data_IF_873217886750
#
_entry.id   IF_873217886750
#
_cell.length_a   1.000
_cell.length_b   1.000
_cell.length_c   1.000
_cell.angle_alpha   90.00
_cell.angle_beta   90.00
_cell.angle_gamma   90.00
#
_symmetry.space_group_name_H-M   'P 1'
#
loop_
_entity.id
_entity.type
_entity.pdbx_description
1 polymer ?
#
# COMPACT_ATOMS: atom_id res chain seq x y z
N UNK A 1 22.20 2.30 -13.61
CA UNK A 1 21.60 0.90 -13.03
C UNK A 1 21.21 -0.02 -14.58
N UNK A 2 21.07 -1.06 -14.28
CA UNK A 2 21.06 -2.00 -15.77
C UNK A 2 19.33 -1.67 -15.74
N UNK A 3 19.07 -1.38 -17.28
CA UNK A 3 17.76 -1.02 -17.70
C UNK A 3 17.01 -2.51 -17.94
N UNK A 4 15.85 -2.53 -17.24
CA UNK A 4 14.98 -3.39 -16.93
C UNK A 4 15.47 -5.33 -17.03
N UNK A 5 14.95 -6.05 -16.16
CA UNK A 5 14.64 -7.26 -16.13
C UNK A 5 15.85 -8.39 -16.22
N UNK A 6 17.11 -7.35 -15.75
CA UNK A 6 18.30 -8.25 -16.24
C UNK A 6 18.54 -9.37 -15.50
N UNK A 7 17.74 -10.03 -14.09
CA UNK A 7 18.07 -11.15 -13.90
C UNK A 7 17.67 -12.29 -14.46
N UNK A 8 17.11 -12.31 -15.58
CA UNK A 8 16.36 -13.15 -16.32
C UNK A 8 16.30 -13.24 -17.57
N UNK A 9 17.22 -12.47 -18.11
CA UNK A 9 17.82 -12.09 -19.66
C UNK A 9 18.81 -12.84 -19.46
N UNK A 10 19.09 -13.97 -20.13
CA UNK A 10 19.88 -15.07 -20.72
C UNK A 10 20.68 -15.42 -19.40
N UNK A 11 20.80 -15.58 -18.08
CA UNK A 11 21.53 -16.51 -17.11
C UNK A 11 20.86 -16.92 -16.06
N UNK A 12 19.94 -17.97 -16.18
CA UNK A 12 19.35 -18.25 -15.34
C UNK A 12 19.68 -18.92 -13.71
N UNK A 13 21.33 -18.63 -13.93
CA UNK A 13 22.48 -18.63 -12.48
C UNK A 13 21.80 -18.10 -11.34
N UNK A 14 21.68 -16.77 -11.90
CA UNK A 14 21.37 -15.31 -10.98
C UNK A 14 20.34 -15.33 -10.53
N UNK A 15 19.70 -15.93 -11.56
CA UNK A 15 18.01 -15.84 -10.96
C UNK A 15 17.99 -17.09 -9.73
N UNK A 16 18.89 -18.20 -9.72
CA UNK A 16 18.72 -19.08 -8.73
C UNK A 16 19.31 -18.63 -7.40
N UNK A 17 20.54 -17.65 -7.53
CA UNK A 17 20.62 -16.82 -6.86
C UNK A 17 19.96 -16.41 -5.97
N UNK A 18 19.41 -15.88 -6.58
CA UNK A 18 18.20 -14.23 -5.99
C UNK A 18 16.92 -15.02 -5.47
N UNK A 19 16.77 -16.14 -6.07
CA UNK A 19 15.86 -17.24 -5.25
C UNK A 19 16.11 -17.60 -3.98
N UNK A 20 17.46 -18.04 -3.98
CA UNK A 20 17.94 -18.87 -3.04
C UNK A 20 18.60 -17.62 -1.84
N UNK A 21 18.46 -16.51 -1.93
CA UNK A 21 18.59 -15.39 -0.97
C UNK A 21 17.45 -15.18 -0.59
N UNK A 22 16.44 -15.15 -1.19
CA UNK A 22 14.84 -15.18 -0.75
C UNK A 22 14.52 -15.68 0.14
N UNK A 23 15.08 -17.05 -0.48
CA UNK A 23 14.12 -18.36 0.78
C UNK A 23 14.82 -18.31 1.86
N UNK A 24 16.20 -18.02 1.73
CA UNK A 24 17.26 -17.98 3.38
C UNK A 24 16.72 -16.36 3.95
N UNK A 25 16.65 -15.76 3.65
CA UNK A 25 15.77 -14.34 3.87
C UNK A 25 14.70 -14.29 4.67
N UNK A 26 13.79 -15.24 4.11
CA UNK A 26 12.34 -15.65 4.75
C UNK A 26 12.56 -16.72 5.60
N UNK A 27 13.05 -17.72 5.54
CA UNK A 27 13.58 -18.57 6.58
C UNK A 27 14.52 -18.08 8.00
N UNK A 28 15.00 -16.79 7.78
CA UNK A 28 15.47 -16.31 9.37
C UNK A 28 14.63 -15.11 9.33
N UNK A 29 13.73 -14.40 8.59
CA UNK A 29 12.84 -14.29 8.88
C UNK A 29 11.45 -14.75 9.75
N UNK A 30 10.93 -15.82 8.94
CA UNK A 30 10.06 -16.42 9.93
C UNK A 30 10.61 -17.11 11.24
N UNK A 31 11.58 -17.75 11.38
CA UNK A 31 12.69 -17.78 12.82
C UNK A 31 12.68 -17.07 13.76
N UNK A 32 13.16 -15.57 13.23
CA UNK A 32 13.01 -14.25 14.07
C UNK A 32 11.73 -14.39 14.73
N UNK A 33 10.63 -13.76 13.96
CA UNK A 33 8.97 -13.82 14.48
C UNK A 33 8.77 -15.40 15.36
N UNK A 34 9.16 -16.47 15.23
CA UNK A 34 9.05 -17.51 16.28
C UNK A 34 9.84 -17.51 17.42
N UNK A 35 11.27 -17.05 17.69
CA UNK A 35 11.49 -16.30 18.87
C UNK A 35 11.09 -15.28 19.28
N UNK A 36 10.42 -14.28 19.14
CA UNK A 36 9.83 -13.25 19.44
C UNK A 36 8.50 -13.23 19.78
N UNK A 37 7.73 -14.09 19.54
CA UNK A 37 6.88 -14.49 19.90
C UNK A 37 6.90 -15.56 21.12
N UNK A 38 8.12 -16.19 21.73
CA UNK A 38 8.55 -16.88 22.87
C UNK A 38 9.15 -15.49 23.73
N UNK A 39 10.33 -14.75 23.21
CA UNK A 39 10.94 -14.10 24.08
C UNK A 39 10.83 -12.55 23.91
N UNK A 40 10.75 -12.17 24.59
CA UNK A 40 10.75 -10.58 25.23
C UNK A 40 12.17 -9.84 24.44
N UNK A 41 12.50 -9.13 23.56
CA UNK A 41 13.14 -7.89 22.63
C UNK A 41 12.76 -6.52 22.97
N UNK A 42 14.12 -5.70 22.93
CA UNK A 42 14.04 -4.67 23.13
C UNK A 42 13.79 -3.87 22.09
N UNK A 43 12.35 -2.98 21.64
CA UNK A 43 12.00 -2.46 20.77
C UNK A 43 13.10 -1.87 19.79
N UNK A 44 14.09 -1.44 20.53
CA UNK A 44 14.99 -0.07 20.24
C UNK A 44 15.69 -1.05 18.92
N UNK A 45 16.56 -2.51 19.33
CA UNK A 45 16.82 -3.13 18.72
C UNK A 45 16.03 -3.62 17.49
N UNK A 46 14.98 -4.18 17.98
CA UNK A 46 14.24 -4.82 17.26
C UNK A 46 13.51 -3.48 15.61
N UNK A 47 13.46 -2.24 16.06
CA UNK A 47 13.51 -0.94 15.43
C UNK A 47 14.53 -0.99 14.38
N UNK A 48 15.92 -1.05 15.37
CA UNK A 48 17.08 -0.13 14.23
C UNK A 48 17.70 -1.47 13.46
N UNK A 49 17.20 -2.42 13.91
CA UNK A 49 17.27 -3.82 12.26
C UNK A 49 16.03 -3.91 11.43
N UNK A 50 15.12 -3.13 12.04
CA UNK A 50 14.26 -3.10 10.87
C UNK A 50 14.19 -1.82 9.51
N UNK A 51 14.80 -0.86 10.58
CA UNK A 51 15.04 0.10 9.13
C UNK A 51 16.06 -0.09 8.83
N UNK A 52 17.72 -0.66 9.32
CA UNK A 52 18.64 -1.21 8.51
C UNK A 52 18.37 -2.20 7.28
N UNK A 53 17.30 -2.98 7.50
CA UNK A 53 16.71 -4.15 6.58
C UNK A 53 15.60 -3.49 5.31
N UNK A 54 15.42 -2.41 5.91
CA UNK A 54 14.14 -2.10 4.95
C UNK A 54 15.02 -0.53 4.21
N UNK A 55 16.03 -0.14 4.49
CA UNK A 55 17.15 0.52 3.81
C UNK A 55 17.81 -0.43 2.49
N UNK A 56 18.24 -1.70 3.32
CA UNK A 56 19.64 -2.42 2.37
C UNK A 56 19.02 -2.49 0.89
N UNK A 57 17.91 -2.73 0.46
CA UNK A 57 18.05 -2.52 -1.50
C UNK A 57 17.88 -1.48 -1.66
N UNK A 58 18.11 -0.45 -1.11
CA UNK A 58 18.22 1.04 -1.81
C UNK A 58 19.09 1.26 -2.67
N UNK A 59 20.02 1.09 -2.28
CA UNK A 59 21.60 0.58 -3.58
C UNK A 59 21.81 0.19 -4.45
N UNK A 60 20.38 -1.14 -4.36
CA UNK A 60 20.38 -2.35 -5.60
C UNK A 60 19.87 -1.58 -6.88
N UNK A 61 19.79 -2.17 -8.08
CA UNK A 61 18.79 -1.43 -9.16
C UNK A 61 17.81 -2.14 -9.07
N UNK A 62 17.13 -1.33 -10.26
CA UNK A 62 15.49 -2.02 -9.93
C UNK A 62 15.42 -2.79 -10.94
N UNK A 63 15.32 -4.14 -10.66
CA UNK A 63 15.81 -5.32 -10.82
C UNK A 63 14.21 -6.25 -11.05
N UNK A 64 12.97 -5.78 -10.35
CA UNK A 64 11.86 -6.40 -10.35
C UNK A 64 10.28 -5.75 -11.35
N UNK A 65 10.82 -4.56 -11.18
CA UNK A 65 9.64 -3.70 -11.74
C UNK A 65 10.08 -1.97 -12.59
N UNK A 66 9.68 -1.81 -13.58
CA UNK A 66 9.45 -0.36 -14.16
C UNK A 66 9.11 0.41 -13.39
N UNK A 67 7.98 0.26 -12.36
CA UNK A 67 7.08 1.37 -12.01
C UNK A 67 7.57 2.94 -11.44
N UNK A 68 9.05 3.04 -10.80
CA UNK A 68 9.45 3.94 -10.66
C UNK A 68 9.68 5.15 -11.42
N UNK A 69 10.02 4.21 -12.53
CA UNK A 69 10.17 5.63 -14.27
C UNK A 69 9.15 5.59 -14.81
N UNK A 70 8.30 5.00 -14.82
CA UNK A 70 6.77 5.17 -15.07
C UNK A 70 6.03 6.09 -13.85
N UNK A 71 5.58 6.59 -13.16
CA UNK A 71 5.43 7.49 -11.88
C UNK A 71 6.72 8.57 -12.29
N UNK A 72 7.90 8.51 -12.86
CA UNK A 72 8.75 9.75 -13.57
C UNK A 72 8.21 10.11 -14.67
N UNK A 73 7.93 9.23 -15.57
CA UNK A 73 7.26 9.06 -16.61
C UNK A 73 5.91 10.10 -16.85
N UNK A 74 4.41 9.77 -15.98
CA UNK A 74 3.65 10.63 -15.90
C UNK A 74 3.78 11.29 -15.38
N UNK A 75 4.91 12.05 -14.11
CA UNK A 75 5.19 13.50 -13.88
C UNK A 75 5.49 14.35 -14.96
N UNK A 76 6.43 13.89 -15.76
CA UNK A 76 7.25 14.47 -16.76
C UNK A 76 6.34 14.53 -17.48
N UNK A 77 5.20 13.91 -18.26
CA UNK A 77 4.28 14.30 -19.37
C UNK A 77 3.69 15.64 -18.57
N UNK A 78 3.24 15.34 -17.51
CA UNK A 78 2.23 16.87 -16.50
C UNK A 78 3.54 18.02 -16.83
N UNK A 79 4.31 17.56 -15.79
CA UNK A 79 5.25 18.89 -15.61
C UNK A 79 6.52 19.55 -16.90
N UNK A 80 6.79 18.96 -17.98
CA UNK A 80 7.41 19.43 -18.74
C UNK A 80 6.83 19.16 -20.14
N UNK A 81 5.83 18.42 -20.52
CA UNK A 81 5.32 18.36 -21.08
C UNK A 81 4.15 19.16 -21.58
N UNK A 82 3.70 19.71 -20.28
CA UNK A 82 2.52 20.95 -20.24
C UNK A 82 1.57 19.75 -20.53
N UNK A 83 1.04 18.24 -19.72
CA UNK A 83 0.20 17.38 -20.96
C UNK A 83 -0.40 16.73 -20.07
N UNK A 84 -2.05 16.45 -20.49
CA UNK A 84 -2.20 15.45 -19.13
C UNK A 84 -1.51 13.94 -18.92
N UNK A 85 -1.59 12.88 -18.12
CA UNK A 85 -1.21 11.39 -18.12
C UNK A 85 -2.82 11.00 -18.17
N UNK A 86 -3.86 11.50 -17.49
CA UNK A 86 -4.89 10.92 -17.64
C UNK A 86 -5.35 10.76 -18.79
N UNK A 87 -5.16 11.38 -19.88
CA UNK A 87 -5.54 11.25 -21.45
C UNK A 87 -4.72 11.16 -22.38
N UNK A 88 -2.93 11.05 -22.20
CA UNK A 88 -2.12 11.32 -22.97
C UNK A 88 -1.03 10.39 -22.11
N UNK A 89 -0.76 9.17 -22.79
CA UNK A 89 -0.17 8.06 -22.74
C UNK A 89 1.17 8.75 -23.20
N UNK A 90 1.94 7.23 -22.16
CA UNK A 90 3.36 8.06 -22.80
C UNK A 90 4.13 7.59 -24.09
N UNK A 91 3.44 6.90 -25.45
CA UNK A 91 3.46 6.30 -26.46
C UNK A 91 3.62 7.86 -27.31
N UNK A 92 2.68 8.88 -26.54
CA UNK A 92 2.61 10.20 -27.48
C UNK A 92 3.80 11.04 -27.42
N UNK A 93 4.93 10.37 -26.19
CA UNK A 93 6.18 11.35 -26.08
C UNK A 93 7.29 10.49 -26.20
N UNK A 94 7.40 9.53 -27.44
CA UNK A 94 8.63 8.89 -27.28
C UNK A 94 9.56 9.18 -27.63
N UNK A 95 10.37 10.78 -27.33
CA UNK A 95 11.22 11.29 -27.48
C UNK A 95 12.03 11.41 -26.09
N UNK A 96 10.76 11.42 -24.83
CA UNK A 96 11.37 11.76 -23.77
C UNK A 96 12.28 10.30 -22.99
N UNK A 97 12.73 11.26 -22.03
CA UNK A 97 14.12 10.21 -21.53
C UNK A 97 13.47 9.25 -20.95
N UNK A 98 12.01 9.65 -20.12
CA UNK A 98 11.61 8.74 -19.05
C UNK A 98 11.03 7.53 -20.46
N UNK A 99 10.54 7.12 -21.43
CA UNK A 99 10.15 6.69 -22.18
C UNK A 99 10.92 5.34 -22.45
N UNK A 100 12.55 5.12 -22.51
CA UNK A 100 12.88 3.77 -22.42
C UNK A 100 13.01 2.82 -21.63
N UNK A 101 12.74 3.70 -20.26
CA UNK A 101 12.47 2.65 -19.11
C UNK A 101 11.46 2.37 -18.57
N UNK A 102 10.22 2.93 -19.21
CA UNK A 102 8.78 2.17 -18.95
C UNK A 102 8.37 0.76 -19.24
N UNK A 103 7.72 -0.26 -18.66
CA UNK A 103 7.70 -1.59 -19.06
C UNK A 103 6.37 -1.48 -20.82
N UNK A 104 7.12 -2.19 -21.73
CA UNK A 104 6.00 -1.54 -22.89
C UNK A 104 4.58 -1.74 -23.11
N UNK A 105 4.31 -2.86 -21.65
CA UNK A 105 2.79 -2.92 -21.31
C UNK A 105 2.11 -1.31 -20.54
N UNK A 106 2.83 -0.64 -20.48
CA UNK A 106 2.37 0.52 -19.81
C UNK A 106 2.27 1.85 -20.97
N UNK A 107 3.10 1.57 -22.12
CA UNK A 107 3.38 2.62 -23.41
C UNK A 107 2.42 3.81 -23.70
N UNK A 108 1.13 2.48 -23.41
CA UNK A 108 -0.25 2.90 -24.19
C UNK A 108 -1.05 3.23 -22.88
N UNK A 109 -0.74 2.89 -22.15
CA UNK A 109 -1.55 2.92 -20.74
C UNK A 109 -1.65 4.77 -20.29
N UNK A 110 -2.66 5.28 -19.97
CA UNK A 110 -2.88 6.30 -18.77
C UNK A 110 -2.90 6.09 -17.53
N UNK A 111 -2.73 7.62 -16.65
CA UNK A 111 -2.49 7.11 -15.04
C UNK A 111 -3.41 6.51 -14.98
N UNK A 112 -3.43 5.52 -13.71
CA UNK A 112 -4.75 4.96 -13.25
C UNK A 112 -4.57 4.95 -11.84
N UNK A 113 -3.57 6.29 -11.37
CA UNK A 113 -2.92 6.59 -10.08
C UNK A 113 -4.02 7.57 -9.40
N UNK A 114 -4.05 7.66 -8.44
CA UNK A 114 -4.83 8.57 -7.79
C UNK A 114 -4.20 10.46 -8.03
N UNK A 115 -5.28 11.47 -8.19
CA UNK A 115 -4.54 13.05 -8.30
C UNK A 115 -3.25 13.12 -7.90
N UNK A 116 -3.38 12.99 -6.59
CA UNK A 116 -2.28 13.35 -5.07
C UNK A 116 -1.45 12.45 -5.86
N UNK A 117 -1.31 11.80 -5.96
CA UNK A 117 0.04 10.78 -6.05
C UNK A 117 0.82 11.09 -7.43
N UNK A 118 -0.46 11.65 -8.84
CA UNK A 118 0.37 12.43 -9.92
C UNK A 118 0.60 13.47 -10.00
N UNK A 119 0.33 14.63 -9.07
CA UNK A 119 0.73 16.04 -8.49
C UNK A 119 1.82 15.59 -7.28
N UNK A 120 2.19 15.28 -7.10
CA UNK A 120 3.27 14.74 -6.26
C UNK A 120 4.50 13.89 -7.06
N UNK A 121 3.78 13.81 -8.35
CA UNK A 121 5.19 12.99 -9.32
C UNK A 121 5.41 14.00 -9.89
N UNK A 122 4.91 15.45 -10.36
CA UNK A 122 5.83 16.93 -10.67
C UNK A 122 6.81 17.19 -10.25
N UNK A 123 6.93 17.69 -9.33
CA UNK A 123 8.17 17.67 -8.08
C UNK A 123 9.42 16.99 -8.39
N UNK A 124 8.86 15.87 -8.44
CA UNK A 124 9.79 14.12 -8.19
C UNK A 124 10.37 14.23 -9.50
N UNK A 125 9.68 14.47 -10.74
CA UNK A 125 9.75 14.38 -12.11
C UNK A 125 10.91 15.73 -12.66
N UNK A 126 10.54 16.77 -11.90
CA UNK A 126 11.28 17.79 -12.17
C UNK A 126 12.60 18.00 -11.32
N UNK A 127 12.95 17.39 -9.98
CA UNK A 127 14.00 16.89 -9.38
C UNK A 127 14.79 15.64 -10.06
N UNK A 128 14.34 15.16 -10.94
CA UNK A 128 15.22 13.91 -11.24
C UNK A 128 15.97 14.30 -12.79
N UNK A 129 15.22 15.51 -12.91
CA UNK A 129 15.32 16.07 -14.35
C UNK A 129 15.26 14.88 -15.67
N UNK A 130 16.19 14.48 -16.58
CA UNK A 130 16.33 13.55 -17.58
C UNK A 130 17.06 12.63 -17.14
N UNK A 131 17.43 12.13 -15.75
CA UNK A 131 18.13 11.16 -15.14
C UNK A 131 17.24 9.97 -14.98
N UNK A 132 17.35 8.81 -15.40
CA UNK A 132 16.66 7.59 -15.00
C UNK A 132 17.15 6.94 -13.50
N UNK A 133 18.65 7.72 -13.59
CA UNK A 133 18.86 7.00 -12.28
C UNK A 133 18.31 7.96 -10.94
N UNK A 134 18.27 9.31 -11.20
CA UNK A 134 18.05 10.04 -10.19
C UNK A 134 16.82 9.78 -9.65
N UNK A 135 15.92 9.57 -11.01
CA UNK A 135 14.41 9.38 -10.91
C UNK A 135 14.56 7.65 -10.10
N UNK A 136 15.05 6.88 -10.34
CA UNK A 136 14.96 5.54 -9.43
C UNK A 136 15.00 5.97 -7.93
N UNK A 137 16.54 6.35 -7.68
CA UNK A 137 16.97 6.62 -6.57
C UNK A 137 15.74 7.54 -6.08
N UNK A 138 14.94 8.48 -6.08
CA UNK A 138 14.28 9.74 -5.46
C UNK A 138 12.82 8.73 -5.18
N UNK A 139 12.37 7.81 -5.76
CA UNK A 139 10.94 7.32 -5.79
C UNK A 139 11.20 6.04 -5.23
N UNK A 140 12.54 5.56 -4.71
CA UNK A 140 12.76 4.51 -4.28
C UNK A 140 13.04 5.23 -2.40
N UNK A 141 13.54 5.75 -2.48
CA UNK A 141 13.86 6.73 -1.40
C UNK A 141 12.37 7.17 -0.19
N UNK A 142 11.73 7.75 -0.87
CA UNK A 142 10.45 8.31 -0.79
C UNK A 142 9.23 6.88 -0.40
N UNK A 143 9.56 5.62 -1.10
CA UNK A 143 9.08 4.80 -0.86
C UNK A 143 9.77 3.66 0.81
N UNK A 144 11.44 4.18 1.03
CA UNK A 144 11.44 3.44 1.40
C UNK A 144 11.49 4.40 2.87
N UNK A 145 11.07 5.85 3.34
CA UNK A 145 10.64 6.53 4.19
C UNK A 145 9.35 6.55 4.40
N UNK A 146 8.38 6.42 3.64
CA UNK A 146 7.09 5.56 3.66
C UNK A 146 6.68 4.42 4.81
N UNK A 147 7.85 3.13 3.91
CA UNK A 147 8.16 2.39 4.82
C UNK A 147 8.72 1.91 6.38
N UNK A 148 9.62 3.40 6.75
CA UNK A 148 10.14 3.31 7.84
C UNK A 148 8.92 4.05 8.46
N UNK A 149 8.35 5.08 7.73
CA UNK A 149 6.87 5.56 8.47
C UNK A 149 5.67 3.91 8.93
N UNK A 150 5.68 3.08 8.20
CA UNK A 150 4.61 2.29 8.71
C UNK A 150 4.97 1.84 9.74
N UNK A 151 6.70 1.19 10.03
CA UNK A 151 6.82 0.87 10.72
C UNK A 151 6.74 1.21 12.11
N UNK A 152 7.43 2.46 11.83
CA UNK A 152 7.21 3.38 13.16
C UNK A 152 5.83 3.33 13.90
N UNK A 153 4.67 3.51 12.86
CA UNK A 153 3.27 3.69 12.96
C UNK A 153 2.55 2.26 13.59
N UNK A 154 3.04 1.42 12.87
CA UNK A 154 3.23 0.08 13.56
C UNK A 154 3.39 0.06 14.88
N UNK A 155 4.45 0.00 15.35
CA UNK A 155 4.75 0.14 16.74
C UNK A 155 4.21 1.11 17.49
N UNK A 156 3.62 2.08 17.16
CA UNK A 156 2.63 2.89 17.63
C UNK A 156 1.39 2.60 18.22
N UNK A 157 0.82 1.79 17.02
CA UNK A 157 -0.63 1.41 17.23
C UNK A 157 -0.77 -0.32 17.63
N UNK A 158 0.20 -0.88 17.38
CA UNK A 158 0.59 -2.81 18.21
C UNK A 158 0.83 -2.47 19.79
N UNK A 159 0.06 -3.76 20.18
CA UNK A 159 0.10 -3.72 22.08
C UNK A 159 1.62 -4.22 21.84
N UNK A 160 1.95 -5.69 20.93
CA UNK A 160 3.12 -6.18 20.92
C UNK A 160 4.05 -5.54 20.27
N UNK A 161 4.44 -4.41 20.65
CA UNK A 161 5.35 -3.82 19.79
C UNK A 161 6.51 -4.53 18.83
N UNK A 162 7.54 -4.76 19.21
CA UNK A 162 8.45 -5.68 18.89
C UNK A 162 8.06 -6.52 18.02
N UNK A 163 6.97 -7.40 18.48
CA UNK A 163 6.86 -8.81 17.33
C UNK A 163 5.89 -7.89 16.03
N UNK A 164 5.41 -6.95 16.05
CA UNK A 164 4.88 -6.14 15.09
C UNK A 164 5.57 -5.21 14.56
N UNK A 165 6.66 -4.91 14.78
CA UNK A 165 7.40 -4.06 14.35
C UNK A 165 8.58 -4.73 13.49
N UNK A 166 8.97 -5.99 13.94
CA UNK A 166 9.48 -7.11 13.06
C UNK A 166 8.78 -7.96 12.29
N UNK A 167 7.18 -8.06 12.15
CA UNK A 167 6.30 -8.92 11.61
C UNK A 167 6.57 -7.21 9.93
N UNK A 168 6.73 -6.46 10.40
CA UNK A 168 6.30 -5.44 9.15
C UNK A 168 7.94 -5.22 8.68
N UNK A 169 8.72 -4.62 9.51
CA UNK A 169 9.94 -3.67 9.44
C UNK A 169 11.03 -4.93 8.93
N UNK A 170 10.93 -6.30 9.27
CA UNK A 170 12.11 -7.55 9.04
C UNK A 170 11.90 -8.28 7.54
N UNK A 171 10.44 -7.77 7.17
CA UNK A 171 9.70 -8.73 6.12
C UNK A 171 10.67 -8.57 4.51
N UNK A 172 10.99 -9.30 4.28
CA UNK A 172 12.60 -9.09 2.81
C UNK A 172 11.35 -9.00 2.17
N UNK A 173 10.61 -9.46 1.39
CA UNK A 173 9.03 -8.64 0.66
C UNK A 173 9.23 -7.17 0.02
N UNK A 174 8.32 -6.97 1.72
CA UNK A 174 8.61 -5.25 1.58
C UNK A 174 9.38 -4.66 1.17
N UNK A 175 10.66 -4.83 1.86
CA UNK A 175 12.28 -4.10 1.94
C UNK A 175 12.41 -4.16 0.05
N UNK A 176 12.32 -5.37 -0.47
CA UNK A 176 12.75 -5.45 -1.87
C UNK A 176 12.06 -5.06 -2.99
N UNK A 177 10.50 -4.92 -2.41
CA UNK A 177 9.81 -3.64 -3.56
C UNK A 177 9.90 -2.31 -3.30
N UNK A 178 9.82 -2.11 -1.98
CA UNK A 178 9.89 -0.29 -1.55
C UNK A 178 11.17 0.08 -1.28
N UNK A 179 11.91 -0.51 -1.05
CA UNK A 179 13.22 0.30 -1.15
C UNK A 179 13.93 -0.03 -2.28
N UNK A 180 13.83 -1.02 -2.41
CA UNK A 180 14.69 -2.01 -4.11
C UNK A 180 13.71 -1.21 -5.06
N UNK A 181 12.54 -1.07 -4.98
CA UNK A 181 11.36 -1.13 -6.23
C UNK A 181 10.81 0.52 -6.45
N UNK A 182 10.64 0.84 -5.46
CA UNK A 182 9.95 2.52 -5.31
C UNK A 182 8.70 2.41 -5.09
N UNK A 183 7.89 1.36 -5.22
CA UNK A 183 6.73 1.14 -5.29
C UNK A 183 5.65 2.35 -4.23
N UNK A 184 4.66 3.16 -5.09
CA UNK A 184 3.95 3.85 -4.49
C UNK A 184 2.97 3.27 -3.50
N UNK A 185 2.78 2.07 -3.31
CA UNK A 185 1.75 1.38 -2.42
C UNK A 185 2.33 2.02 -0.91
N UNK A 186 3.51 2.00 -0.73
CA UNK A 186 3.71 2.24 0.65
C UNK A 186 3.48 4.00 1.04
N UNK A 187 3.19 4.98 -0.04
CA UNK A 187 2.81 6.26 0.52
C UNK A 187 1.47 6.25 1.11
N UNK A 188 0.77 5.41 -0.25
CA UNK A 188 -0.39 4.94 0.25
C UNK A 188 -0.90 4.63 2.19
N UNK A 189 -0.51 3.40 2.22
CA UNK A 189 -0.30 2.09 3.49
C UNK A 189 0.37 3.46 4.68
N UNK A 190 1.09 4.34 4.06
CA UNK A 190 1.61 5.00 5.35
C UNK A 190 0.65 5.76 6.02
N UNK A 191 -0.17 6.56 4.95
CA UNK A 191 -1.24 7.41 5.28
C UNK A 191 -2.34 7.05 6.13
N UNK A 192 -2.76 5.71 5.39
CA UNK A 192 -3.30 4.59 6.33
C UNK A 192 -3.18 4.23 7.57
N UNK A 193 -2.12 4.17 7.99
CA UNK A 193 -1.54 3.78 9.20
C UNK A 193 -1.33 4.81 9.95
N UNK A 194 -1.07 6.41 9.36
CA UNK A 194 -1.44 7.68 9.76
C UNK A 194 -2.64 8.23 10.84
N UNK A 195 -3.76 7.71 9.70
CA UNK A 195 -5.24 7.82 10.04
C UNK A 195 -5.25 7.07 10.97
N UNK A 196 -4.81 5.73 11.24
CA UNK A 196 -5.09 5.02 12.16
C UNK A 196 -4.89 5.74 13.94
N UNK A 197 -3.39 5.99 13.50
CA UNK A 197 -2.61 6.66 14.68
C UNK A 197 -3.33 8.01 15.12
N UNK A 198 -3.43 8.91 14.54
CA UNK A 198 -4.35 10.06 14.54
C UNK A 198 -5.55 10.06 15.26
N UNK A 199 -6.31 8.92 14.98
CA UNK A 199 -7.54 8.57 15.67
C UNK A 199 -7.57 8.22 16.85
N UNK A 200 -6.50 7.10 17.18
CA UNK A 200 -6.14 6.52 18.64
C UNK A 200 -5.57 7.82 19.38
N UNK A 201 -4.84 9.44 18.74
CA UNK A 201 -4.47 10.07 19.69
C UNK A 201 -5.59 11.26 19.50
N UNK A 202 -7.20 11.11 19.27
CA UNK A 202 -7.97 11.93 19.46
C UNK A 202 -8.31 13.09 18.02
N UNK A 203 -6.92 12.96 17.42
CA UNK A 203 -7.12 14.30 16.46
C UNK A 203 -7.63 13.86 15.03
N UNK A 204 -9.20 13.63 15.50
CA UNK A 204 -10.21 13.24 14.19
C UNK A 204 -9.92 13.90 13.02
N UNK A 205 -9.58 15.21 13.04
CA UNK A 205 -9.57 15.58 11.54
C UNK A 205 -8.34 15.74 10.84
N UNK A 206 -7.46 15.72 11.62
CA UNK A 206 -6.03 14.75 11.20
C UNK A 206 -6.76 13.36 10.58
N UNK A 207 -7.11 12.57 11.13
CA UNK A 207 -7.18 10.97 10.87
C UNK A 207 -8.45 11.20 9.11
N UNK A 208 -9.34 12.26 9.52
CA UNK A 208 -9.91 12.33 7.92
C UNK A 208 -9.27 12.68 7.34
N UNK A 209 -8.43 13.95 6.96
CA UNK A 209 -7.19 14.14 6.08
C UNK A 209 -6.43 13.25 5.75
N UNK A 210 -5.41 12.49 6.53
CA UNK A 210 -4.90 11.42 6.40
C UNK A 210 -5.65 10.08 5.29
N UNK A 211 -6.76 10.10 5.77
CA UNK A 211 -7.86 9.21 5.05
C UNK A 211 -7.94 9.34 3.82
N UNK A 212 -8.23 11.05 3.48
CA UNK A 212 -8.60 11.42 1.98
C UNK A 212 -7.18 11.25 1.04
N UNK A 213 -6.21 11.72 1.49
CA UNK A 213 -4.96 11.63 0.84
C UNK A 213 -4.39 10.19 0.60
N UNK A 214 -4.78 9.46 1.53
CA UNK A 214 -4.67 7.75 1.18
C UNK A 214 -5.34 7.39 -0.04
N UNK A 215 -6.44 7.89 -0.29
CA UNK A 215 -7.64 7.43 -1.25
C UNK A 215 -6.95 8.07 -2.75
N UNK A 216 -6.31 9.76 -2.69
CA UNK A 216 -6.41 10.35 -3.37
C UNK A 216 -4.94 10.04 -4.29
N UNK A 217 -4.22 9.21 -3.54
CA UNK A 217 -2.82 8.46 -3.26
C UNK A 217 -2.86 7.07 -4.50
N UNK A 218 -4.29 6.58 -3.97
CA UNK A 218 -4.35 5.02 -4.29
C UNK A 218 -5.71 4.53 -4.02
N UNK A 219 -6.44 4.49 -5.01
CA UNK A 219 -8.31 4.43 -4.25
C UNK A 219 -8.53 3.02 -3.91
N UNK A 220 -7.48 2.14 -3.73
CA UNK A 220 -8.01 0.69 -3.36
C UNK A 220 -8.06 1.36 -1.26
N UNK A 221 -7.62 2.42 -0.68
CA UNK A 221 -7.92 2.86 -0.03
C UNK A 221 -9.31 2.92 0.90
N UNK A 222 -10.25 2.73 -0.16
CA UNK A 222 -11.50 3.62 -0.28
C UNK A 222 -12.24 2.67 0.31
N UNK A 223 -11.96 1.32 0.25
CA UNK A 223 -12.69 0.02 0.86
C UNK A 223 -12.58 0.02 2.57
N UNK A 224 -11.45 0.87 3.02
CA UNK A 224 -11.28 0.70 4.63
C UNK A 224 -12.70 1.61 5.07
N UNK A 225 -13.04 2.93 4.35
CA UNK A 225 -13.72 3.65 5.19
C UNK A 225 -14.90 3.45 5.55
N UNK A 226 -15.85 2.53 5.19
CA UNK A 226 -17.03 2.17 5.47
C UNK A 226 -16.70 1.36 6.83
N UNK A 227 -15.83 0.26 6.48
CA UNK A 227 -15.88 -0.67 7.99
C UNK A 227 -15.29 0.13 9.30
N UNK A 228 -14.13 2.00 8.95
CA UNK A 228 -14.43 2.32 9.61
C UNK A 228 -15.19 3.52 10.47
N UNK A 229 -16.22 4.06 10.03
CA UNK A 229 -17.23 4.62 10.09
C UNK A 229 -18.21 3.75 10.61
N UNK A 230 -18.53 2.50 10.11
CA UNK A 230 -19.71 1.59 11.11
C UNK A 230 -18.36 1.20 12.88
N UNK A 231 -17.12 1.00 12.69
CA UNK A 231 -16.94 0.99 14.10
C UNK A 231 -16.86 2.34 14.57
N UNK A 232 -16.37 3.47 14.26
CA UNK A 232 -16.30 4.60 14.73
C UNK A 232 -18.08 4.64 15.82
N UNK A 233 -19.17 4.61 14.39
CA UNK A 233 -20.24 4.92 15.12
C UNK A 233 -20.58 3.52 16.21
N UNK A 234 -20.29 2.75 16.24
CA UNK A 234 -20.27 1.22 17.33
C UNK A 234 -20.42 1.83 18.60
N UNK A 235 -19.07 2.04 18.22
CA UNK A 235 -17.91 3.02 19.74
C UNK A 235 -18.52 4.26 20.34
N UNK A 236 -19.19 5.00 19.37
CA UNK A 236 -20.02 6.28 20.01
C UNK A 236 -18.55 7.15 19.45
N UNK A 237 -17.72 7.15 18.54
CA UNK A 237 -16.66 7.99 18.67
C UNK A 237 -16.82 9.15 17.20
N UNK A 238 -16.62 9.87 17.40
CA UNK A 238 -16.78 11.28 16.23
C UNK A 238 -15.52 10.64 15.08
N UNK A 239 -16.09 10.88 13.85
CA UNK A 239 -15.22 10.91 12.68
C UNK A 239 -14.69 11.84 12.30
N UNK A 240 -13.58 12.17 11.64
CA UNK A 240 -13.36 13.22 11.53
C UNK A 240 -13.26 13.56 9.68
N UNK A 241 -15.20 13.51 9.73
CA UNK A 241 -15.59 14.40 8.01
C UNK A 241 -15.36 15.78 7.51
N UNK A 242 -15.19 16.90 8.52
CA UNK A 242 -14.72 17.91 8.22
C UNK A 242 -13.59 17.85 7.92
N UNK A 243 -12.56 17.02 8.37
CA UNK A 243 -10.87 16.86 8.20
C UNK A 243 -10.48 16.12 6.43
N UNK A 244 -11.32 15.19 6.44
CA UNK A 244 -11.70 14.67 5.29
C UNK A 244 -12.42 15.20 4.35
N UNK A 245 -13.40 16.27 4.18
CA UNK A 245 -13.93 17.08 3.26
C UNK A 245 -13.18 18.00 2.80
N UNK A 246 -12.38 18.62 3.66
CA UNK A 246 -11.51 19.82 3.38
C UNK A 246 -10.24 19.51 2.55
N UNK A 247 -9.81 18.06 2.82
CA UNK A 247 -8.47 17.89 2.43
C UNK A 247 -8.58 17.29 0.67
N UNK A 248 -9.74 16.53 0.61
CA UNK A 248 -10.98 16.15 -0.36
C UNK A 248 -10.84 17.40 -1.27
N UNK A 249 -11.79 18.60 -0.75
CA UNK A 249 -12.02 19.08 -1.66
C UNK A 249 -10.22 19.71 -2.09
N UNK A 250 -9.81 20.03 -1.16
CA UNK A 250 -8.41 20.91 -1.73
C UNK A 250 -7.39 19.99 -2.95
N UNK A 251 -7.92 18.66 -2.36
CA UNK A 251 -7.23 17.66 -3.71
C UNK A 251 -7.84 17.79 -5.10
N UNK A 252 -9.28 17.89 -4.90
CA UNK A 252 -10.43 17.86 -6.06
C UNK A 252 -10.28 19.18 -6.94
N UNK A 253 -9.81 20.42 -5.83
CA UNK A 253 -9.70 21.58 -6.38
C UNK A 253 -8.45 22.12 -7.21
N UNK A 254 -7.30 21.41 -6.78
CA UNK A 254 -5.80 21.26 -7.20
C UNK A 254 -5.62 20.46 -8.82
N UNK A 255 -6.00 19.35 -8.31
CA UNK A 255 -6.14 18.48 -9.04
C UNK A 255 -7.33 18.88 -10.62
N UNK A 256 -8.13 19.07 -10.40
CA UNK A 256 -9.49 19.88 -11.42
C UNK A 256 -8.91 21.09 -11.93
N UNK A 257 -8.02 22.02 -11.41
CA UNK A 257 -7.17 23.14 -11.98
C UNK A 257 -6.44 22.31 -13.09
N UNK A 258 -5.64 21.31 -12.74
CA UNK A 258 -4.04 21.19 -13.58
C UNK A 258 -4.62 20.00 -14.50
N UNK A 259 -5.43 19.39 -14.24
CA UNK A 259 -5.95 18.20 -14.79
C UNK A 259 -6.92 18.02 -15.55
N UNK A 260 -8.07 19.27 -15.40
CA UNK A 260 -9.61 19.20 -15.27
C UNK A 260 -10.35 17.98 -15.25
N UNK A 261 -11.28 18.09 -15.18
CA UNK A 261 -11.95 16.50 -14.74
C UNK A 261 -11.81 15.03 -15.30
N UNK A 262 -10.54 15.11 -15.74
CA UNK A 262 -9.92 13.85 -16.74
C UNK A 262 -9.52 12.70 -15.78
N UNK A 263 -8.97 13.64 -14.78
CA UNK A 263 -8.29 12.32 -13.44
C UNK A 263 -8.98 11.22 -12.69
N UNK A 264 -10.52 11.79 -13.36
CA UNK A 264 -11.45 10.50 -13.22
C UNK A 264 -11.32 9.65 -14.32
N UNK A 265 -10.89 9.98 -15.33
CA UNK A 265 -10.54 8.65 -16.65
C UNK A 265 -9.76 7.74 -16.07
N UNK A 266 -9.20 7.82 -14.61
CA UNK A 266 -8.48 6.67 -14.29
C UNK A 266 -9.40 5.38 -13.54
N UNK A 267 -10.19 5.61 -13.72
CA UNK A 267 -11.49 4.56 -12.85
C UNK A 267 -11.34 3.58 -14.42
N UNK A 268 -11.44 4.27 -15.45
CA UNK A 268 -11.87 3.71 -17.10
C UNK A 268 -10.70 2.82 -17.17
N UNK A 269 -9.52 3.48 -16.66
CA UNK A 269 -8.26 2.68 -17.03
C UNK A 269 -7.93 1.35 -15.78
N UNK A 270 -8.66 1.78 -14.53
CA UNK A 270 -8.22 0.53 -13.94
C UNK A 270 -9.04 -0.68 -14.01
N UNK A 271 -10.51 -0.08 -14.69
CA UNK A 271 -11.48 -1.47 -15.14
C UNK A 271 -10.58 -2.02 -16.71
N UNK A 272 -10.50 -1.16 -16.87
CA UNK A 272 -9.12 -2.18 -18.52
C UNK A 272 -8.16 -3.00 -17.61
N UNK A 273 -7.76 -2.40 -16.67
CA UNK A 273 -6.66 -3.80 -15.90
C UNK A 273 -7.22 -4.76 -15.01
N UNK A 274 -8.67 -4.47 -15.00
CA UNK A 274 -8.94 -5.41 -13.67
C UNK A 274 -8.93 -6.51 -14.67
N UNK A 275 -9.45 -7.06 -16.24
CA UNK A 275 -8.84 -7.33 -17.13
C UNK A 275 -7.72 -8.20 -17.42
N UNK A 276 -6.24 -7.81 -16.94
CA UNK A 276 -5.05 -7.89 -16.88
C UNK A 276 -5.16 -9.17 -14.92
N UNK A 277 -4.56 -10.53 -16.06
CA UNK A 277 -4.35 -11.25 -14.90
C UNK A 277 -2.98 -11.58 -14.83
N UNK A 278 -2.17 -12.10 -13.09
CA UNK A 278 -1.17 -11.95 -13.12
C UNK A 278 -1.12 -13.85 -12.38
N UNK A 279 0.09 -14.33 -13.13
CA UNK A 279 0.16 -15.70 -12.69
C UNK A 279 -0.01 -16.03 -10.99
N UNK A 280 0.26 -15.00 -10.45
CA UNK A 280 0.30 -15.05 -9.01
C UNK A 280 -1.45 -14.96 -8.24
N UNK A 281 -2.14 -14.86 -9.01
CA UNK A 281 -3.59 -14.52 -8.69
C UNK A 281 -4.69 -15.66 -8.43
N UNK A 282 -5.27 -15.83 -7.46
CA UNK A 282 -6.39 -17.01 -7.69
C UNK A 282 -7.01 -17.24 -8.05
N UNK A 283 -7.75 -16.30 -9.13
CA UNK A 283 -8.85 -15.89 -10.00
C UNK A 283 -8.02 -17.34 -11.06
N UNK A 284 -6.53 -16.95 -11.19
CA UNK A 284 -6.22 -17.13 -12.15
C UNK A 284 -5.44 -18.92 -12.27
N UNK A 285 -5.03 -19.28 -10.92
CA UNK A 285 -4.74 -20.12 -10.61
C UNK A 285 -6.08 -21.17 -11.22
N UNK A 286 -7.38 -20.77 -10.41
CA UNK A 286 -8.61 -21.57 -10.91
C UNK A 286 -8.68 -21.83 -12.12
N UNK A 287 -8.22 -20.61 -13.29
CA UNK A 287 -8.40 -21.11 -14.76
C UNK A 287 -8.00 -21.91 -15.12
N UNK A 288 -6.62 -22.04 -14.46
CA UNK A 288 -5.61 -23.22 -14.58
C UNK A 288 -6.04 -24.73 -14.40
N UNK A 289 -6.91 -24.64 -13.54
CA UNK A 289 -7.75 -26.29 -13.48
C UNK A 289 -8.94 -26.11 -14.21
N UNK A 290 -9.30 -25.34 -15.30
CA UNK A 290 -10.35 -25.53 -15.89
C UNK A 290 -11.43 -24.94 -15.91
N UNK A 291 -11.63 -23.76 -14.55
CA UNK A 291 -12.86 -23.59 -14.28
C UNK A 291 -13.06 -22.25 -15.90
N UNK A 292 -14.09 -21.74 -16.70
CA UNK A 292 -14.33 -20.73 -17.39
C UNK A 292 -13.43 -18.88 -16.75
N UNK A 293 -12.88 -18.40 -17.26
CA UNK A 293 -11.80 -16.96 -16.48
C UNK A 293 -13.69 -15.93 -15.90
N UNK A 294 -14.27 -15.71 -16.69
CA UNK A 294 -16.02 -14.94 -16.10
C UNK A 294 -16.09 -15.68 -14.81
N UNK A 295 -16.48 -17.29 -15.00
CA UNK A 295 -16.74 -17.71 -13.75
C UNK A 295 -15.90 -17.70 -12.72
N UNK A 296 -14.70 -17.70 -12.99
CA UNK A 296 -13.68 -17.83 -11.82
C UNK A 296 -13.49 -16.40 -11.28
N UNK A 297 -14.15 -14.84 -11.77
CA UNK A 297 -13.86 -13.57 -11.46
C UNK A 297 -15.41 -13.44 -10.73
N UNK A 298 -16.22 -14.00 -10.84
CA UNK A 298 -17.71 -14.29 -10.70
C UNK A 298 -17.76 -14.55 -9.05
N UNK A 299 -16.73 -16.01 -9.23
CA UNK A 299 -17.21 -16.61 -8.25
C UNK A 299 -16.15 -16.11 -6.70
N UNK A 300 -14.85 -15.21 -6.86
CA UNK A 300 -13.76 -14.56 -6.20
C UNK A 300 -14.11 -13.06 -5.80
N UNK A 301 -14.83 -12.18 -6.82
CA UNK A 301 -16.23 -11.16 -6.19
C UNK A 301 -17.03 -11.16 -5.45
N UNK A 302 -18.37 -12.69 -5.52
CA UNK A 302 -19.21 -13.25 -4.50
C UNK A 302 -18.91 -13.50 -3.71
N UNK A 303 -17.22 -14.28 -3.36
CA UNK A 303 -16.79 -14.45 -1.79
C UNK A 303 -16.24 -13.13 -1.25
N UNK A 304 -15.50 -12.58 -1.92
CA UNK A 304 -15.03 -11.17 -2.16
C UNK A 304 -16.44 -10.59 -0.95
N UNK A 305 -17.47 -10.11 -1.99
CA UNK A 305 -18.61 -9.75 -1.49
C UNK A 305 -19.73 -10.18 -0.09
N UNK A 306 -19.58 -11.59 -0.31
CA UNK A 306 -20.05 -11.56 1.31
C UNK A 306 -18.67 -11.59 2.41
N UNK A 307 -17.78 -11.82 1.88
CA UNK A 307 -16.71 -11.65 3.62
C UNK A 307 -16.70 -9.62 3.83
N UNK A 308 -16.71 -9.26 2.57
CA UNK A 308 -16.84 -7.76 3.11
C UNK A 308 -18.22 -7.75 3.76
N UNK A 309 -19.19 -8.31 3.73
CA UNK A 309 -20.71 -8.22 4.05
C UNK A 309 -20.56 -8.45 5.67
N UNK A 310 -19.60 -9.33 5.93
CA UNK A 310 -19.08 -10.23 7.48
C UNK A 310 -18.35 -9.05 7.89
N UNK A 311 -17.40 -8.74 7.31
CA UNK A 311 -16.61 -7.26 7.74
C UNK A 311 -17.18 -6.37 8.00
N UNK A 312 -18.27 -5.91 7.41
CA UNK A 312 -19.13 -4.60 7.93
C UNK A 312 -20.09 -5.27 9.05
N UNK A 313 -20.36 -6.22 9.13
CA UNK A 313 -21.36 -6.94 10.53
C UNK A 313 -20.22 -6.84 11.84
N UNK A 314 -19.06 -7.27 11.36
CA UNK A 314 -18.17 -7.02 12.69
C UNK A 314 -17.59 -5.60 13.20
N UNK A 315 -17.57 -4.61 11.97
CA UNK A 315 -17.44 -3.29 12.24
C UNK A 315 -18.62 -2.65 12.85
N UNK A 316 -19.72 -3.10 12.50
CA UNK A 316 -21.22 -2.86 13.73
C UNK A 316 -21.13 -2.76 14.93
N UNK A 317 -20.27 -4.32 15.17
CA UNK A 317 -19.95 -4.52 16.40
C UNK A 317 -19.14 -4.00 16.92
N UNK A 318 -18.35 -2.87 16.68
CA UNK A 318 -17.21 -2.16 17.16
C UNK A 318 -15.74 -2.79 16.80
N UNK A 319 -15.70 -3.72 16.07
CA UNK A 319 -14.51 -4.65 15.30
C UNK A 319 -14.00 -4.55 13.70
N UNK A 320 -13.80 -3.36 13.45
CA UNK A 320 -13.10 -3.26 11.85
C UNK A 320 -12.01 -3.93 12.00
N UNK A 321 -12.04 -5.08 11.00
CA UNK A 321 -10.49 -6.03 10.40
C UNK A 321 -10.33 -5.09 8.85
N UNK A 322 -9.29 -4.16 9.12
CA UNK A 322 -8.99 -3.85 7.82
C UNK A 322 -8.06 -5.11 7.06
N UNK A 323 -7.15 -5.06 8.63
CA UNK A 323 -6.31 -5.97 7.68
C UNK A 323 -6.82 -7.58 6.77
N UNK A 324 -7.92 -7.89 7.42
CA UNK A 324 -8.78 -9.09 6.87
C UNK A 324 -9.41 -8.65 5.52
N UNK A 325 -10.02 -7.24 5.36
CA UNK A 325 -10.20 -6.62 4.11
C UNK A 325 -9.53 -6.81 3.35
N UNK A 326 -8.10 -6.17 3.55
CA UNK A 326 -6.83 -6.34 2.79
C UNK A 326 -6.70 -7.80 1.98
N UNK A 327 -6.83 -8.41 3.06
CA UNK A 327 -6.21 -9.70 2.98
C UNK A 327 -7.38 -10.36 2.00
N UNK A 328 -8.55 -10.60 2.18
CA UNK A 328 -9.82 -10.81 1.41
C UNK A 328 -9.69 -10.27 0.39
N UNK A 329 -9.35 -9.05 -0.20
CA UNK A 329 -9.32 -8.31 -1.61
C UNK A 329 -8.22 -9.04 -2.18
N UNK A 330 -6.94 -9.13 -1.51
CA UNK A 330 -5.90 -9.44 -2.36
C UNK A 330 -6.00 -11.52 -3.07
N UNK A 331 -6.79 -12.02 -2.04
CA UNK A 331 -7.10 -13.19 -2.30
C UNK A 331 -8.33 -13.24 -3.93
N UNK A 332 -9.09 -12.36 -4.15
CA UNK A 332 -9.95 -12.19 -4.91
C UNK A 332 -9.33 -11.15 -6.06
N UNK A 333 -8.37 -10.80 -5.99
CA UNK A 333 -7.69 -9.43 -7.08
C UNK A 333 -7.32 -10.68 -8.56
N UNK A 334 -8.21 -10.25 -9.40
CA UNK A 334 -7.44 -10.91 -10.55
C UNK A 334 -5.70 -10.10 -10.86
N UNK A 335 -5.03 -8.84 -10.67
CA UNK A 335 -3.81 -8.41 -10.41
C UNK A 335 -3.36 -8.57 -9.75
N UNK A 336 -2.21 -9.60 -8.95
CA UNK A 336 -2.43 -9.38 -7.69
C UNK A 336 -0.28 -9.63 -7.87
N UNK A 337 -0.23 -8.93 -7.20
CA UNK A 337 1.46 -8.53 -7.51
C UNK A 337 2.13 -8.36 -5.75
N UNK A 338 3.27 -9.43 -5.71
CA UNK A 338 4.22 -9.34 -4.38
C UNK A 338 3.96 -8.13 -3.47
N UNK A 339 4.21 -7.04 -3.46
CA UNK A 339 4.15 -6.04 -2.94
C UNK A 339 2.51 -5.30 -2.45
N UNK A 340 1.54 -5.81 -2.70
CA UNK A 340 0.28 -5.69 -2.47
C UNK A 340 0.24 -6.11 -1.06
N UNK A 341 1.14 -6.68 -0.33
CA UNK A 341 1.15 -7.43 0.76
C UNK A 341 1.11 -6.08 1.85
N UNK A 342 2.04 -5.24 1.74
CA UNK A 342 1.88 -3.95 2.37
C UNK A 342 0.15 -3.17 2.77
N UNK A 343 -0.44 -3.39 2.05
CA UNK A 343 -2.18 -2.99 2.31
C UNK A 343 -2.77 -4.17 3.57
N UNK A 344 -1.87 -5.40 3.63
CA UNK A 344 -2.80 -6.08 4.67
C UNK A 344 -2.07 -6.42 6.29
N UNK A 345 -0.44 -6.55 5.68
CA UNK A 345 0.48 -6.86 6.84
C UNK A 345 0.67 -5.57 7.81
N UNK A 346 0.78 -4.71 7.85
CA UNK A 346 0.71 -3.18 8.53
C UNK A 346 -0.59 -3.04 9.49
N UNK A 347 -1.49 -3.50 9.14
CA UNK A 347 -3.39 -3.39 9.50
C UNK A 347 -3.50 -4.76 10.30
N UNK A 348 -3.21 -5.98 9.85
CA UNK A 348 -2.99 -7.22 10.75
C UNK A 348 -1.85 -7.44 11.96
N UNK A 349 -0.93 -6.61 11.85
CA UNK A 349 -0.12 -6.34 12.75
C UNK A 349 -0.47 -5.41 14.03
N UNK A 350 -1.20 -4.27 13.38
CA UNK A 350 -2.04 -3.48 14.87
C UNK A 350 -2.94 -4.08 14.96
N UNK A 351 -3.93 -4.76 13.90
CA UNK A 351 -5.24 -5.09 14.76
C UNK A 351 -4.98 -6.73 16.09
N UNK A 352 -3.89 -7.25 15.79
CA UNK A 352 -3.83 -8.48 16.69
C UNK A 352 -3.58 -7.96 18.08
N UNK A 353 -3.67 -6.93 18.08
CA UNK A 353 -3.41 -6.07 19.96
C UNK A 353 -5.23 -5.85 20.23
N UNK A 354 -5.94 -5.51 19.52
CA UNK A 354 -7.25 -4.65 20.21
C UNK A 354 -8.10 -5.79 21.44
N UNK A 355 -8.18 -7.49 21.03
CA UNK A 355 -8.96 -7.95 21.70
C UNK A 355 -9.12 -8.25 22.80
N UNK A 356 -8.82 -7.08 23.60
CA UNK A 356 -8.04 -7.27 25.27
C UNK A 356 -8.99 -6.21 25.81
N UNK A 357 -9.06 -4.99 24.67
CA UNK A 357 -9.51 -3.27 25.71
C UNK A 357 -11.09 -3.37 26.25
N UNK A 358 -11.79 -4.12 25.33
CA UNK A 358 -13.62 -4.64 25.71
C UNK A 358 -13.96 -4.96 26.78
N UNK A 359 -12.81 -6.14 27.41
CA UNK A 359 -13.03 -6.72 28.58
C UNK A 359 -12.67 -5.98 29.58
N UNK A 360 -12.30 -4.91 29.50
CA UNK A 360 -11.08 -4.33 30.68
C UNK A 360 -12.59 -3.13 31.30
N UNK A 361 -12.99 -2.18 30.51
CA UNK A 361 -13.76 -1.20 30.90
C UNK A 361 -15.24 -1.32 31.19
N UNK A 362 -15.64 -2.77 31.18
CA UNK A 362 -16.96 -3.39 31.15
C UNK A 362 -17.16 -3.63 32.89
N UNK A 363 -15.74 -4.10 33.72
CA UNK A 363 -15.37 -4.02 34.70
C UNK A 363 -15.47 -2.99 36.10
N UNK A 364 -14.71 -1.65 35.62
CA UNK A 364 -14.94 -0.71 36.12
C UNK A 364 -16.13 -0.20 36.29
N UNK A 365 -17.03 0.10 35.77
CA UNK A 365 -18.75 0.51 35.80
C UNK A 365 -19.63 -0.58 36.51
N UNK A 366 -19.18 -1.53 37.56
CA UNK A 366 -20.18 -2.51 38.46
C UNK A 366 -19.67 -2.29 39.40
N UNK A 367 -18.88 -1.25 40.22
CA UNK A 367 -18.54 -1.59 41.57
C UNK A 367 -19.95 -0.22 42.00
N UNK A 368 -21.00 -0.85 42.63
CA UNK A 368 -22.05 -0.09 43.31
C UNK A 368 -21.32 1.16 44.59
N UNK A 369 -21.85 2.18 44.89
CA UNK A 369 -21.72 3.10 46.15
C UNK A 369 -21.56 2.65 47.14
N UNK A 370 -20.37 2.04 48.25
CA UNK A 370 -20.72 1.63 49.41
C UNK A 370 -21.49 2.85 50.77
N UNK A 371 -22.47 2.49 50.78
CA UNK A 371 -23.32 3.04 51.65
C UNK A 371 -22.39 3.01 52.90
N UNK A 372 -21.81 4.11 53.74
CA UNK A 372 -22.08 4.27 55.22
C UNK A 372 -21.93 5.48 55.55
#
# INVERSE_FOLDING_TARGET
MPRNGGLLEGDSKWAWLYLAGEIVAFVGYIGALLLLRRRAARLLLVGTLAAAIQLAPLGAPLLISSDAWTYWDYGRIAAVHHANPYEQPPSDFPDDPAYPYIGGAWHDATSVYGPLFTLASEPAALAAGSSADAAAWLYKSLAAAAMLGIVALTGVLARRKALAVALVGWNPLLALHFAGGGHNDAWMAVLVMAALAFAVAGRRHWAGAAWASAIFIKWIAVIFLPLRALEARAQGRRVGHLGFAAAALVVVVVASAQFGWHWLGAFGSLARNANKETQFALPHRLKELGVPHDVALGLFAAAFALAYLWLARQAWRGRARLGLAAGFLLCASPYLVPWYAVWALPLAAAETSRKRLSRRNCSILSRPPFLS
#
